data_IF_474158433609
#
_entry.id   IF_474158433609
#
_cell.length_a   1.000
_cell.length_b   1.000
_cell.length_c   1.000
_cell.angle_alpha   90.00
_cell.angle_beta   90.00
_cell.angle_gamma   90.00
#
_symmetry.space_group_name_H-M   'P 1'
#
loop_
_entity.id
_entity.type
_entity.pdbx_description
1 polymer ?
#
# COMPACT_ATOMS: atom_id res chain seq x y z
N UNK A 1 -41.53 21.93 11.89
CA UNK A 1 -40.19 22.54 10.92
C UNK A 1 -39.56 22.15 11.82
N UNK A 2 -39.20 20.53 11.49
CA UNK A 2 -37.70 19.65 12.13
C UNK A 2 -36.62 19.93 11.39
N UNK A 3 -35.70 20.77 11.81
CA UNK A 3 -34.18 20.62 11.63
C UNK A 3 -33.08 19.05 12.13
N UNK A 4 -32.80 18.61 10.79
CA UNK A 4 -32.09 17.35 11.53
C UNK A 4 -30.91 17.98 12.16
N UNK A 5 -31.19 17.30 12.92
CA UNK A 5 -29.91 17.55 14.21
C UNK A 5 -28.26 16.57 13.45
N UNK A 6 -27.36 17.14 13.57
CA UNK A 6 -26.38 16.24 12.60
C UNK A 6 -25.64 15.94 14.12
N UNK A 7 -25.99 14.63 14.44
CA UNK A 7 -25.29 13.97 15.28
C UNK A 7 -23.76 13.60 15.02
N UNK A 8 -22.82 13.19 16.26
CA UNK A 8 -21.37 13.21 15.73
C UNK A 8 -21.43 12.41 15.06
N UNK A 9 -20.62 11.85 14.27
CA UNK A 9 -20.35 10.48 13.02
C UNK A 9 -19.52 9.60 14.33
N UNK A 10 -19.62 8.67 14.48
CA UNK A 10 -19.08 7.11 15.16
C UNK A 10 -18.30 6.95 13.88
N UNK A 11 -16.67 7.58 14.15
CA UNK A 11 -15.54 6.92 13.29
C UNK A 11 -15.44 5.55 14.47
N UNK A 12 -15.96 4.33 13.45
CA UNK A 12 -15.60 3.07 13.59
C UNK A 12 -14.22 2.95 13.63
N UNK A 13 -13.09 3.64 14.08
CA UNK A 13 -11.72 3.00 14.45
C UNK A 13 -11.44 1.41 13.69
N UNK A 14 -11.42 1.20 12.59
CA UNK A 14 -11.23 -0.37 12.56
C UNK A 14 -9.72 -0.55 12.72
N UNK A 15 -9.27 -1.45 14.24
CA UNK A 15 -8.26 -1.41 14.68
C UNK A 15 -7.43 -0.38 15.47
N UNK A 16 -7.92 -0.14 16.78
CA UNK A 16 -6.99 0.20 18.02
C UNK A 16 -6.80 -1.36 18.65
N UNK A 17 -6.42 -2.88 18.41
CA UNK A 17 -6.22 -3.68 19.10
C UNK A 17 -4.58 -3.51 19.82
N UNK A 18 -4.04 -3.32 20.49
CA UNK A 18 -3.21 -2.81 21.07
C UNK A 18 -2.27 -4.08 21.07
N UNK A 19 -1.06 -4.00 20.44
CA UNK A 19 0.14 -4.65 20.66
C UNK A 19 0.86 -5.00 21.62
N UNK A 20 0.86 -6.10 22.33
CA UNK A 20 1.19 -5.85 24.06
C UNK A 20 2.70 -5.21 24.29
N UNK A 21 2.90 -4.07 24.56
CA UNK A 21 4.23 -3.43 24.83
C UNK A 21 4.87 -3.98 26.05
N UNK A 22 6.02 -5.28 25.42
CA UNK A 22 6.80 -5.56 26.81
C UNK A 22 7.31 -4.95 27.25
N UNK A 23 7.61 -3.98 28.39
CA UNK A 23 8.26 -3.46 29.28
C UNK A 23 9.63 -4.24 29.52
N UNK A 24 10.87 -3.39 29.06
CA UNK A 24 12.26 -4.03 29.70
C UNK A 24 12.27 -3.34 30.92
N UNK A 25 12.98 -4.85 31.89
CA UNK A 25 13.65 -4.75 33.04
C UNK A 25 14.47 -6.00 33.15
N UNK A 26 15.63 -5.73 33.20
CA UNK A 26 16.86 -6.52 33.20
C UNK A 26 16.70 -7.65 35.06
N UNK A 27 16.52 -9.10 34.85
CA UNK A 27 17.21 -10.07 35.76
C UNK A 27 17.48 -11.13 35.71
N UNK A 28 18.58 -11.98 35.93
CA UNK A 28 19.63 -12.75 36.18
C UNK A 28 19.09 -14.15 36.61
N UNK A 29 19.35 -15.26 35.74
CA UNK A 29 18.93 -16.51 36.62
C UNK A 29 19.58 -17.89 35.25
N UNK A 30 20.24 -18.63 35.51
CA UNK A 30 21.13 -19.83 34.79
C UNK A 30 20.47 -20.92 35.07
N UNK A 31 19.98 -21.30 34.25
CA UNK A 31 19.68 -23.20 34.52
C UNK A 31 19.99 -23.26 33.20
N UNK A 32 20.75 -24.35 32.94
CA UNK A 32 20.52 -25.68 31.52
C UNK A 32 19.73 -26.82 31.59
N UNK A 33 18.88 -26.86 30.81
CA UNK A 33 18.38 -28.24 30.45
C UNK A 33 18.14 -28.38 29.05
N UNK A 34 18.26 -29.15 28.10
CA UNK A 34 17.45 -29.37 26.69
C UNK A 34 16.18 -29.13 26.58
N UNK A 35 15.91 -28.68 25.62
CA UNK A 35 15.22 -28.58 24.72
C UNK A 35 14.70 -27.24 23.70
N UNK A 36 15.17 -27.28 22.86
CA UNK A 36 15.01 -26.43 21.51
C UNK A 36 13.85 -25.82 21.01
N UNK A 37 13.13 -24.56 22.27
CA UNK A 37 12.06 -24.04 21.62
C UNK A 37 12.55 -23.05 21.04
N UNK A 38 12.38 -23.30 19.80
CA UNK A 38 12.50 -21.89 18.38
C UNK A 38 12.05 -21.05 19.38
N UNK A 39 12.34 -20.03 19.63
CA UNK A 39 11.42 -18.64 20.33
C UNK A 39 11.21 -18.24 18.52
N UNK A 40 10.05 -18.23 18.26
CA UNK A 40 9.68 -17.83 16.67
C UNK A 40 8.88 -16.09 17.23
N UNK A 41 9.09 -15.55 18.49
CA UNK A 41 8.56 -14.56 18.72
C UNK A 41 8.31 -13.17 17.37
N UNK A 42 7.73 -12.78 17.09
CA UNK A 42 8.09 -11.31 16.15
C UNK A 42 8.62 -10.59 17.01
N UNK A 43 9.55 -9.68 17.60
CA UNK A 43 10.09 -8.92 18.42
C UNK A 43 10.25 -7.66 18.11
N UNK A 44 10.08 -7.27 16.40
CA UNK A 44 9.56 -5.96 15.64
C UNK A 44 8.73 -5.06 16.30
N UNK A 45 8.49 -3.84 16.03
CA UNK A 45 7.62 -2.93 15.63
C UNK A 45 7.28 -2.89 14.07
N UNK A 46 5.72 -3.12 14.23
CA UNK A 46 5.20 -3.58 12.54
C UNK A 46 5.47 -1.67 12.34
N UNK A 47 5.82 -1.93 11.26
CA UNK A 47 5.81 -0.24 10.77
C UNK A 47 4.57 -0.13 9.15
N UNK A 48 3.86 -1.09 8.93
CA UNK A 48 3.33 -1.59 7.90
C UNK A 48 2.22 -3.18 8.11
N UNK A 49 1.50 -2.93 7.69
CA UNK A 49 0.31 -3.82 7.14
C UNK A 49 -0.67 -4.18 5.60
N UNK A 50 -0.79 -4.94 5.30
CA UNK A 50 -1.53 -5.02 3.87
C UNK A 50 -2.57 -6.32 4.31
N UNK A 51 -3.73 -6.40 3.83
CA UNK A 51 -4.88 -7.77 3.62
C UNK A 51 -4.80 -8.46 2.82
N UNK A 52 -4.14 -9.83 3.16
CA UNK A 52 -4.01 -11.00 2.09
C UNK A 52 -4.06 -11.84 2.74
N UNK A 53 -3.93 -11.64 4.30
CA UNK A 53 -3.65 -13.17 5.13
C UNK A 53 -2.39 -12.24 5.95
N UNK A 54 -2.95 -11.23 7.06
CA UNK A 54 -1.87 -10.36 7.28
C UNK A 54 -0.73 -10.74 7.19
N UNK A 55 0.40 -9.78 5.89
CA UNK A 55 1.50 -9.13 5.66
C UNK A 55 1.40 -7.97 6.20
N UNK A 56 2.85 -8.32 7.54
CA UNK A 56 3.23 -7.42 8.14
C UNK A 56 5.17 -6.76 7.59
N UNK A 57 4.89 -5.48 7.58
CA UNK A 57 6.24 -5.20 7.50
C UNK A 57 6.76 -4.67 8.68
N UNK A 58 8.52 -4.73 8.95
CA UNK A 58 8.73 -3.97 10.18
C UNK A 58 10.12 -3.85 9.38
N UNK A 59 10.95 -3.15 10.48
CA UNK A 59 11.91 -2.44 10.35
C UNK A 59 13.09 -3.36 9.53
N UNK A 60 13.17 -4.53 9.89
CA UNK A 60 14.00 -5.66 9.34
C UNK A 60 13.58 -6.47 8.34
N UNK A 61 12.29 -6.74 7.91
CA UNK A 61 12.12 -7.64 6.89
C UNK A 61 10.49 -7.94 6.28
N UNK A 62 10.31 -8.60 6.08
CA UNK A 62 8.57 -9.05 5.76
C UNK A 62 8.20 -10.25 6.47
N UNK A 63 6.81 -10.36 6.87
CA UNK A 63 6.16 -11.70 7.84
C UNK A 63 5.16 -11.49 7.18
N UNK A 64 4.72 -12.95 6.73
CA UNK A 64 2.89 -13.45 6.91
C UNK A 64 2.23 -14.01 7.88
N UNK A 65 1.03 -14.03 7.97
CA UNK A 65 0.52 -14.78 8.77
C UNK A 65 -0.76 -14.54 9.20
N UNK A 66 -1.72 -15.28 9.37
CA UNK A 66 -2.68 -15.58 10.34
C UNK A 66 -3.54 -14.71 11.15
N UNK A 67 -4.46 -13.75 10.89
CA UNK A 67 -4.51 -12.51 12.57
C UNK A 67 -5.36 -13.84 12.80
N UNK A 68 -5.61 -14.51 12.90
CA UNK A 68 -6.69 -15.11 13.56
C UNK A 68 -5.29 -16.27 14.51
N UNK A 69 -4.27 -16.40 13.75
CA UNK A 69 -3.66 -17.67 14.31
C UNK A 69 -1.99 -16.76 14.54
N UNK A 70 -1.63 -16.04 15.29
CA UNK A 70 -0.37 -15.53 15.57
C UNK A 70 0.55 -16.48 15.55
N UNK A 71 0.59 -17.73 16.01
CA UNK A 71 1.97 -18.87 15.77
C UNK A 71 1.85 -19.06 14.43
N UNK A 72 0.90 -18.83 13.41
CA UNK A 72 1.58 -19.07 12.01
C UNK A 72 2.02 -17.98 11.11
N UNK A 73 2.46 -16.38 11.98
CA UNK A 73 3.33 -15.81 11.77
C UNK A 73 4.83 -15.67 11.54
N UNK A 74 5.16 -16.30 10.42
CA UNK A 74 6.65 -16.37 9.86
C UNK A 74 7.27 -15.34 8.96
N UNK A 75 8.75 -15.23 9.10
CA UNK A 75 9.40 -14.43 7.99
C UNK A 75 9.55 -14.84 6.33
N UNK A 76 9.09 -13.51 5.82
CA UNK A 76 9.43 -14.28 4.38
C UNK A 76 9.67 -13.64 3.31
N UNK A 77 10.16 -12.55 4.20
CA UNK A 77 11.91 -11.63 3.15
C UNK A 77 12.34 -10.79 3.93
N UNK A 78 13.74 -10.76 3.61
CA UNK A 78 14.46 -10.60 4.75
C UNK A 78 15.05 -8.94 3.63
N UNK A 79 13.93 -8.00 3.77
CA UNK A 79 13.96 -6.66 3.40
C UNK A 79 14.07 -5.50 4.20
N UNK A 80 14.72 -4.88 4.72
CA UNK A 80 14.63 -3.78 5.50
C UNK A 80 13.88 -2.58 5.64
N UNK A 81 13.94 -1.74 6.17
CA UNK A 81 13.15 -0.45 6.02
C UNK A 81 12.03 -0.13 5.22
N UNK A 82 11.45 -1.43 5.16
CA UNK A 82 9.97 -1.88 4.65
C UNK A 82 9.02 -0.21 5.14
N UNK A 83 8.25 0.22 4.12
CA UNK A 83 7.56 1.88 4.70
C UNK A 83 5.80 1.25 4.22
N UNK A 84 5.65 0.59 3.03
CA UNK A 84 4.52 0.41 3.02
C UNK A 84 4.84 -1.01 2.27
N UNK A 85 3.47 -1.73 2.05
CA UNK A 85 3.03 -2.97 1.67
C UNK A 85 2.00 -2.81 0.78
N UNK A 86 1.53 -3.83 -0.66
CA UNK A 86 0.45 -3.49 -0.68
C UNK A 86 0.68 -4.70 -1.82
N UNK A 87 -0.75 -5.94 -1.88
CA UNK A 87 -1.23 -6.78 -2.64
C UNK A 87 -1.72 -6.82 -4.01
N UNK A 88 -1.28 -7.25 -5.26
CA UNK A 88 -2.01 -7.53 -6.15
C UNK A 88 -2.59 -9.26 -6.48
N UNK A 89 -3.04 -8.98 -5.85
CA UNK A 89 -4.12 -10.50 -5.03
C UNK A 89 -4.06 -11.46 -6.57
N UNK A 90 -4.87 -10.95 -7.47
CA UNK A 90 -5.85 -11.57 -9.12
C UNK A 90 -4.46 -11.99 -9.88
N UNK A 91 -2.98 -10.84 -9.76
CA UNK A 91 -2.19 -10.85 -10.56
C UNK A 91 -1.03 -11.61 -9.84
N UNK A 92 -1.08 -11.70 -8.74
CA UNK A 92 0.30 -12.75 -7.50
C UNK A 92 1.20 -12.21 -7.44
N UNK A 93 0.78 -11.00 -7.12
CA UNK A 93 2.42 -9.97 -6.94
C UNK A 93 2.73 -8.98 -5.41
N UNK A 94 3.29 -9.26 -4.29
CA UNK A 94 3.63 -8.00 -3.29
C UNK A 94 4.71 -7.30 -3.70
N UNK A 95 4.11 -5.86 -3.55
CA UNK A 95 4.96 -4.75 -3.45
C UNK A 95 5.05 -4.33 -2.61
N UNK A 96 6.53 -3.95 -2.62
CA UNK A 96 7.22 -2.96 -1.41
C UNK A 96 7.84 -2.49 -1.77
N UNK A 97 7.65 -0.94 -1.26
CA UNK A 97 8.43 0.20 -0.55
C UNK A 97 9.21 0.02 0.26
N UNK A 98 10.39 0.10 0.09
CA UNK A 98 11.60 -0.16 0.87
C UNK A 98 13.05 0.99 0.40
N UNK A 99 13.41 1.95 1.42
CA UNK A 99 14.26 2.89 1.20
C UNK A 99 14.28 3.57 -0.30
N UNK A 100 12.46 4.35 0.10
CA UNK A 100 12.34 5.38 -1.16
C UNK A 100 12.59 4.40 -2.38
N UNK A 101 12.60 2.95 -2.30
CA UNK A 101 12.23 2.17 -3.78
C UNK A 101 11.35 1.06 -3.93
N UNK A 102 10.67 1.02 -5.11
CA UNK A 102 9.59 0.06 -5.03
C UNK A 102 10.07 -1.23 -5.99
N UNK A 103 9.72 -2.34 -5.02
CA UNK A 103 10.29 -3.68 -5.42
C UNK A 103 8.47 -4.20 -5.67
N UNK A 104 8.48 -5.81 -6.75
CA UNK A 104 7.63 -6.19 -6.63
C UNK A 104 8.02 -7.97 -6.17
N UNK A 105 7.28 -8.67 -5.84
CA UNK A 105 8.29 -10.21 -5.48
C UNK A 105 7.13 -10.82 -5.76
N UNK A 106 6.84 -12.84 -6.67
CA UNK A 106 6.21 -13.48 -6.94
C UNK A 106 5.60 -13.64 -5.13
N UNK A 107 4.55 -13.48 -5.29
CA UNK A 107 3.72 -14.10 -3.83
C UNK A 107 3.79 -15.59 -3.58
N UNK A 108 3.95 -16.19 -5.32
CA UNK A 108 4.59 -18.10 -5.17
C UNK A 108 5.76 -18.06 -4.37
N UNK A 109 6.66 -17.20 -4.75
CA UNK A 109 7.90 -17.37 -4.11
C UNK A 109 8.05 -16.85 -2.76
N UNK A 110 7.11 -16.45 -2.34
CA UNK A 110 7.17 -16.03 -0.44
C UNK A 110 6.67 -17.46 0.32
N UNK A 111 6.27 -18.56 -0.38
CA UNK A 111 5.68 -19.58 0.38
C UNK A 111 6.93 -20.66 0.22
N UNK A 112 7.65 -20.51 1.60
CA UNK A 112 8.13 -21.68 2.23
C UNK A 112 7.31 -22.96 2.29
N UNK A 113 7.76 -23.98 1.08
CA UNK A 113 7.47 -25.47 1.58
C UNK A 113 7.47 -26.11 2.80
N UNK A 114 7.00 -26.73 3.80
CA UNK A 114 7.16 -27.28 5.23
C UNK A 114 8.51 -27.74 5.36
N UNK A 115 9.15 -28.34 4.16
CA UNK A 115 10.63 -29.06 4.11
C UNK A 115 11.63 -28.18 3.97
N UNK A 116 11.66 -27.31 3.80
CA UNK A 116 12.70 -26.24 3.65
C UNK A 116 13.27 -25.16 4.83
N UNK A 117 14.39 -25.05 4.98
CA UNK A 117 14.70 -24.11 5.72
C UNK A 117 14.52 -22.60 5.63
N UNK A 118 14.36 -21.45 5.93
CA UNK A 118 13.87 -20.14 5.36
C UNK A 118 15.25 -19.65 4.68
N UNK A 119 16.38 -20.06 5.42
CA UNK A 119 17.60 -19.72 4.92
C UNK A 119 17.99 -20.80 4.07
N UNK A 120 17.53 -21.53 2.98
CA UNK A 120 18.17 -22.43 1.85
C UNK A 120 16.86 -22.06 1.05
N UNK A 121 16.19 -21.29 0.56
CA UNK A 121 15.30 -21.29 0.73
C UNK A 121 15.86 -19.46 -0.81
N UNK A 122 16.13 -20.06 -2.26
CA UNK A 122 16.34 -18.44 -3.06
C UNK A 122 15.38 -18.02 -3.32
N UNK A 123 15.16 -16.22 -2.54
CA UNK A 123 14.39 -15.75 -2.51
C UNK A 123 14.42 -15.31 -4.51
N UNK A 124 13.31 -15.34 -5.10
CA UNK A 124 13.36 -14.98 -6.47
C UNK A 124 13.75 -13.33 -6.41
N UNK A 125 14.65 -13.33 -7.13
CA UNK A 125 15.35 -11.77 -7.49
C UNK A 125 14.06 -11.02 -7.32
N UNK A 126 13.56 -10.07 -7.02
CA UNK A 126 13.07 -9.02 -6.78
C UNK A 126 12.78 -8.11 -8.58
N UNK A 127 12.07 -8.03 -8.94
CA UNK A 127 11.38 -6.96 -9.85
C UNK A 127 11.63 -5.49 -9.01
N UNK A 128 12.24 -4.53 -9.95
CA UNK A 128 12.64 -3.51 -9.31
C UNK A 128 11.91 -2.12 -10.28
N UNK A 129 10.77 -1.64 -9.88
CA UNK A 129 10.15 -1.13 -10.72
C UNK A 129 10.90 0.59 -10.70
N UNK A 130 10.80 0.88 -9.96
CA UNK A 130 11.56 1.92 -9.57
C UNK A 130 13.09 2.32 -9.79
N UNK A 131 13.27 3.66 -10.13
CA UNK A 131 14.78 3.98 -9.66
C UNK A 131 15.43 4.09 -8.20
N UNK A 132 16.37 3.78 -7.63
CA UNK A 132 16.58 4.03 -6.60
C UNK A 132 16.35 4.74 -5.89
N UNK A 133 15.64 5.31 -4.47
CA UNK A 133 15.47 6.51 -3.68
C UNK A 133 14.47 7.28 -4.37
N UNK A 134 13.78 7.35 -5.50
CA UNK A 134 12.67 8.01 -5.70
C UNK A 134 11.67 8.44 -5.24
N UNK A 135 10.91 7.39 -4.76
CA UNK A 135 9.63 6.78 -4.43
C UNK A 135 9.23 7.86 -3.09
N UNK A 136 8.11 8.21 -2.81
CA UNK A 136 7.99 8.78 -1.07
C UNK A 136 6.78 8.01 -1.04
N UNK A 137 5.20 7.14 -1.69
CA UNK A 137 5.38 6.28 -1.59
C UNK A 137 4.07 5.63 -3.06
N UNK A 138 3.48 4.60 -2.43
CA UNK A 138 2.53 4.35 -3.91
C UNK A 138 1.20 3.88 -3.24
N UNK A 139 0.55 3.47 -3.84
CA UNK A 139 -0.76 3.38 -3.73
C UNK A 139 -1.68 2.42 -4.75
N UNK A 140 -2.25 1.21 -4.45
CA UNK A 140 -2.60 0.05 -5.13
C UNK A 140 -4.26 -0.35 -5.18
N UNK A 141 -4.65 0.01 -6.67
CA UNK A 141 -6.52 0.04 -6.44
C UNK A 141 -6.44 -0.69 -7.65
N UNK A 142 -8.04 -0.71 -8.20
CA UNK A 142 -8.53 -1.29 -9.16
C UNK A 142 -9.75 -0.10 -9.88
N UNK A 143 -9.57 -0.14 -10.82
CA UNK A 143 -10.56 0.82 -12.12
C UNK A 143 -11.21 -0.08 -12.78
N UNK A 144 -12.35 0.01 -13.12
CA UNK A 144 -13.28 -1.18 -14.15
C UNK A 144 -12.46 -2.40 -14.01
N UNK A 145 -11.97 -3.00 -12.95
CA UNK A 145 -11.52 -4.29 -13.04
C UNK A 145 -10.32 -4.64 -13.00
N UNK A 146 -9.67 -4.10 -13.57
CA UNK A 146 -8.19 -3.54 -13.78
C UNK A 146 -7.56 -3.19 -12.43
N UNK A 147 -6.29 -3.84 -12.03
CA UNK A 147 -5.42 -3.45 -11.01
C UNK A 147 -4.35 -1.91 -12.01
N UNK A 148 -3.97 -1.32 -10.81
CA UNK A 148 -2.97 -0.31 -11.28
C UNK A 148 -2.10 -0.11 -9.81
N UNK A 149 -0.96 -0.07 -10.04
CA UNK A 149 -0.30 0.57 -8.92
C UNK A 149 0.00 2.17 -9.12
N UNK A 150 -0.49 3.29 -8.41
CA UNK A 150 0.18 4.59 -8.43
C UNK A 150 1.38 4.86 -7.54
N UNK A 151 2.61 5.13 -8.51
CA UNK A 151 3.74 5.93 -6.95
C UNK A 151 3.77 7.02 -7.15
N UNK A 152 4.06 7.99 -6.29
CA UNK A 152 4.47 9.38 -6.34
C UNK A 152 6.10 9.85 -6.18
N UNK A 153 6.63 10.15 -6.72
CA UNK A 153 8.35 10.54 -6.65
C UNK A 153 8.15 11.89 -6.15
N UNK A 154 8.73 12.50 -5.40
CA UNK A 154 9.13 14.09 -4.80
C UNK A 154 10.22 14.72 -5.98
N UNK A 155 10.21 15.90 -5.99
CA UNK A 155 11.01 16.40 -7.08
C UNK A 155 10.49 18.10 -6.84
N UNK A 156 10.45 18.95 -7.51
CA UNK A 156 10.07 19.92 -7.55
C UNK A 156 8.75 20.48 -7.72
N UNK A 157 7.85 19.37 -8.38
CA UNK A 157 6.80 19.00 -8.37
C UNK A 157 6.37 17.62 -8.03
N UNK A 158 5.17 17.34 -7.51
CA UNK A 158 4.74 16.09 -7.35
C UNK A 158 4.40 15.41 -9.00
N UNK A 159 5.34 14.02 -8.94
CA UNK A 159 5.17 13.38 -9.81
C UNK A 159 4.50 12.17 -10.00
N UNK A 160 3.46 11.84 -10.43
CA UNK A 160 2.52 10.33 -10.70
C UNK A 160 3.33 9.59 -11.50
N UNK A 161 3.09 8.37 -11.49
CA UNK A 161 3.79 7.44 -12.45
C UNK A 161 2.69 6.05 -12.39
N UNK A 162 1.75 5.67 -13.05
CA UNK A 162 0.75 4.98 -13.04
C UNK A 162 1.31 3.73 -13.68
N UNK A 163 1.68 2.55 -12.82
CA UNK A 163 1.89 1.06 -13.81
C UNK A 163 0.69 0.36 -13.75
N UNK A 164 0.47 -0.49 -14.61
CA UNK A 164 -0.49 -1.81 -15.00
C UNK A 164 0.32 -3.47 -14.67
N UNK A 165 0.10 -3.99 -14.47
CA UNK A 165 0.32 -5.34 -14.22
C UNK A 165 0.12 -6.12 -15.61
N UNK A 166 1.15 -6.71 -16.80
CA UNK A 166 0.83 -7.19 -17.40
C UNK A 166 -0.51 -8.18 -17.54
N UNK A 167 -1.37 -8.43 -18.22
CA UNK A 167 -2.64 -9.21 -18.29
C UNK A 167 -2.51 -10.66 -18.74
N UNK A 168 -2.54 -11.21 -17.37
CA UNK A 168 -2.62 -12.99 -17.99
C UNK A 168 -3.34 -13.78 -18.85
N UNK A 169 -4.50 -13.03 -19.00
CA UNK A 169 -5.39 -13.47 -19.88
C UNK A 169 -5.78 -14.37 -20.83
N UNK A 170 -5.22 -15.44 -20.70
CA UNK A 170 -5.51 -16.67 -21.96
C UNK A 170 -5.94 -16.59 -23.20
N UNK A 171 -7.03 -15.62 -23.20
CA UNK A 171 -7.99 -14.73 -24.50
C UNK A 171 -6.53 -14.54 -25.55
N UNK A 172 -5.65 -13.80 -25.25
CA UNK A 172 -4.97 -13.12 -26.23
C UNK A 172 -3.71 -13.74 -26.25
N UNK A 173 -3.44 -14.90 -26.00
CA UNK A 173 -2.57 -15.66 -25.97
C UNK A 173 -2.48 -16.42 -27.11
N UNK A 174 -3.55 -16.57 -28.05
CA UNK A 174 -3.28 -17.69 -29.13
C UNK A 174 -2.95 -16.99 -30.37
N UNK A 175 -2.74 -15.79 -30.75
CA UNK A 175 -2.13 -14.98 -32.04
C UNK A 175 -0.85 -14.62 -32.01
N UNK A 176 0.17 -14.41 -30.58
CA UNK A 176 1.27 -13.89 -30.99
C UNK A 176 2.29 -15.02 -30.33
N UNK A 177 2.17 -15.96 -30.22
CA UNK A 177 3.52 -17.56 -30.04
C UNK A 177 4.95 -17.07 -30.22
N UNK A 178 4.93 -16.82 -31.71
CA UNK A 178 6.39 -17.08 -32.30
C UNK A 178 6.82 -15.52 -32.10
N UNK A 179 7.01 -14.52 -31.91
CA UNK A 179 7.77 -13.11 -31.01
C UNK A 179 7.35 -12.83 -29.47
N UNK A 180 8.52 -14.48 -28.95
CA UNK A 180 8.46 -14.45 -27.27
C UNK A 180 9.71 -13.42 -27.15
N UNK A 181 9.49 -11.95 -27.64
CA UNK A 181 10.35 -10.99 -26.24
C UNK A 181 9.66 -11.33 -25.04
N UNK A 182 10.40 -11.32 -23.82
CA UNK A 182 9.55 -11.26 -22.55
C UNK A 182 9.50 -10.47 -22.08
N UNK A 183 8.08 -10.24 -21.76
CA UNK A 183 6.81 -9.19 -21.69
C UNK A 183 7.55 -8.41 -20.30
N UNK A 184 7.92 -7.19 -20.32
CA UNK A 184 7.67 -6.47 -18.79
C UNK A 184 7.00 -7.08 -18.13
N UNK A 185 6.48 -7.58 -16.76
CA UNK A 185 5.54 -8.35 -15.67
C UNK A 185 5.03 -6.76 -15.87
N UNK A 186 5.37 -5.47 -15.62
CA UNK A 186 4.93 -4.08 -15.33
C UNK A 186 5.28 -3.37 -16.51
N UNK A 187 3.54 -2.32 -17.17
CA UNK A 187 3.91 -1.50 -17.98
C UNK A 187 3.83 -0.31 -17.32
N UNK A 188 4.55 0.68 -17.28
CA UNK A 188 4.29 1.91 -16.92
C UNK A 188 3.06 2.43 -18.38
N UNK A 189 2.12 3.30 -17.78
CA UNK A 189 1.22 3.51 -18.38
C UNK A 189 1.26 5.14 -18.80
N UNK A 190 1.53 6.20 -18.04
CA UNK A 190 1.32 7.03 -18.13
C UNK A 190 2.43 7.84 -16.36
N UNK A 191 2.70 8.80 -16.93
CA UNK A 191 2.97 9.73 -15.65
C UNK A 191 2.37 11.00 -15.66
N UNK A 192 2.11 12.19 -14.78
CA UNK A 192 1.25 13.05 -14.44
C UNK A 192 1.72 13.67 -13.42
N UNK A 193 1.62 15.07 -13.48
CA UNK A 193 2.28 16.26 -12.44
C UNK A 193 1.54 16.52 -11.80
N UNK A 194 1.28 17.24 -10.73
CA UNK A 194 0.03 18.45 -10.14
C UNK A 194 1.37 18.99 -9.69
N UNK A 195 0.93 20.66 -9.69
CA UNK A 195 1.44 21.65 -9.44
C UNK A 195 1.21 22.17 -7.71
N UNK A 196 0.68 21.74 -6.80
CA UNK A 196 0.67 21.33 -5.59
C UNK A 196 1.57 20.66 -4.95
N UNK A 197 1.53 20.89 -3.81
CA UNK A 197 2.35 19.67 -3.08
C UNK A 197 0.95 18.71 -2.91
N UNK A 198 1.10 17.45 -2.57
CA UNK A 198 0.20 16.53 -3.11
C UNK A 198 0.76 15.39 -0.98
N UNK A 199 -0.24 15.29 -0.48
CA UNK A 199 -0.16 13.98 0.30
C UNK A 199 -0.06 12.67 0.04
N UNK A 200 -0.75 12.54 -0.81
CA UNK A 200 -1.43 10.79 -0.95
C UNK A 200 -2.64 11.08 -2.25
N UNK A 201 -2.35 9.70 -3.01
CA UNK A 201 -3.53 9.25 -3.60
C UNK A 201 -4.61 7.93 -3.14
N UNK A 202 -6.01 8.42 -3.34
CA UNK A 202 -7.20 7.14 -3.28
C UNK A 202 -7.48 7.07 -4.41
N UNK A 203 -7.70 5.25 -4.71
CA UNK A 203 -8.23 4.74 -5.80
C UNK A 203 -10.13 4.98 -5.41
N UNK A 204 -11.10 5.90 -6.10
CA UNK A 204 -12.47 6.21 -5.60
C UNK A 204 -12.64 5.13 -7.28
N UNK A 205 -14.46 4.38 -6.90
CA UNK A 205 -14.98 3.89 -8.03
C UNK A 205 -14.53 3.81 -9.04
N UNK A 206 -14.30 4.89 -9.65
CA UNK A 206 -14.18 4.85 -11.41
C UNK A 206 -12.66 6.09 -11.51
N UNK A 207 -12.40 6.55 -10.90
CA UNK A 207 -11.50 7.92 -10.47
C UNK A 207 -9.83 7.94 -9.66
N UNK A 208 -9.42 8.80 -9.88
CA UNK A 208 -8.82 8.85 -8.55
C UNK A 208 -8.71 10.09 -7.80
N UNK A 209 -8.54 10.23 -6.83
CA UNK A 209 -8.53 11.34 -5.54
C UNK A 209 -7.50 11.72 -5.18
N UNK A 210 -6.24 12.67 -6.03
CA UNK A 210 -5.32 13.09 -5.49
C UNK A 210 -5.40 14.29 -3.73
N UNK A 211 -4.95 13.95 -3.00
CA UNK A 211 -4.82 14.56 -1.99
C UNK A 211 -3.70 15.49 -1.41
N UNK A 212 -4.12 17.12 -1.62
CA UNK A 212 -2.93 18.09 -2.14
C UNK A 212 -3.65 19.01 -1.26
N UNK A 213 -2.93 20.51 -1.05
CA UNK A 213 -2.99 21.66 -0.19
C UNK A 213 -4.13 22.77 -0.71
N UNK A 214 -4.62 21.85 -1.26
CA UNK A 214 -6.61 22.37 -1.96
C UNK A 214 -7.99 21.74 -2.03
N UNK A 215 -7.21 20.52 -1.21
CA UNK A 215 -8.50 19.51 -0.89
C UNK A 215 -8.16 18.61 -1.52
N UNK A 216 -8.64 18.06 -2.71
CA UNK A 216 -9.21 16.65 -3.68
C UNK A 216 -9.11 17.14 -4.47
N UNK A 217 -7.79 16.59 -5.59
CA UNK A 217 -8.08 16.84 -6.90
C UNK A 217 -8.48 15.64 -7.48
N UNK A 218 -9.67 15.09 -7.94
CA UNK A 218 -10.43 14.08 -8.64
C UNK A 218 -10.47 14.13 -10.04
N UNK A 219 -9.55 12.99 -10.24
CA UNK A 219 -9.66 12.74 -11.98
C UNK A 219 -9.81 11.30 -12.43
N UNK A 220 -9.94 11.29 -13.83
CA UNK A 220 -9.75 9.52 -14.24
C UNK A 220 -8.08 9.57 -14.61
N UNK A 221 -7.94 8.35 -14.51
CA UNK A 221 -6.63 7.56 -14.27
C UNK A 221 -6.30 7.74 -15.79
N UNK A 222 -6.82 8.00 -16.77
CA UNK A 222 -6.62 8.17 -17.99
C UNK A 222 -6.56 9.58 -18.76
N UNK A 223 -6.52 10.52 -17.66
CA UNK A 223 -7.17 11.65 -18.16
C UNK A 223 -6.31 12.57 -17.42
N UNK A 224 -6.32 13.70 -18.04
CA UNK A 224 -4.72 14.96 -17.32
C UNK A 224 -5.89 15.82 -16.66
N UNK A 225 -7.36 15.74 -17.20
CA UNK A 225 -8.56 16.71 -16.68
C UNK A 225 -8.98 16.36 -15.28
N UNK A 226 -8.94 17.65 -13.96
CA UNK A 226 -8.65 16.85 -12.32
C UNK A 226 -10.42 17.85 -12.62
N UNK A 227 -10.94 18.29 -11.38
CA UNK A 227 -12.04 18.60 -10.19
C UNK A 227 -11.12 18.44 -9.15
N UNK A 228 -11.31 20.03 -8.68
CA UNK A 228 -11.06 20.14 -7.27
C UNK A 228 -12.36 20.10 -6.07
N UNK A 229 -12.15 19.32 -5.34
CA UNK A 229 -12.70 19.27 -4.42
C UNK A 229 -13.00 19.67 -2.78
N UNK A 230 -13.45 20.32 -2.38
CA UNK A 230 -14.24 21.05 -2.48
C UNK A 230 -13.97 22.25 -3.62
N UNK A 231 -14.99 22.60 -4.58
CA UNK A 231 -14.90 24.17 -4.84
C UNK A 231 -15.12 25.03 -4.15
N UNK A 232 -14.18 26.42 -3.98
CA UNK A 232 -14.25 27.04 -3.29
C UNK A 232 -14.06 28.46 -4.03
N UNK A 233 -14.45 28.36 -5.71
CA UNK A 233 -14.47 29.38 -6.09
C UNK A 233 -15.36 30.45 -6.33
N UNK A 234 -16.47 29.97 -4.94
CA UNK A 234 -17.61 31.15 -4.53
C UNK A 234 -17.32 31.77 -3.69
N UNK A 235 -17.72 33.42 -3.64
CA UNK A 235 -17.66 34.05 -2.48
C UNK A 235 -18.08 33.79 -0.52
N UNK A 236 -19.17 32.73 -1.06
CA UNK A 236 -19.60 32.00 0.01
C UNK A 236 -18.86 31.12 0.90
N UNK A 237 -17.82 30.65 0.28
CA UNK A 237 -17.00 29.99 0.28
C UNK A 237 -15.53 30.13 0.85
N UNK A 238 -14.96 31.63 1.04
CA UNK A 238 -14.02 32.32 1.85
C UNK A 238 -13.11 31.66 2.67
N UNK A 239 -14.37 31.67 4.02
CA UNK A 239 -13.91 31.12 5.14
C UNK A 239 -13.07 29.43 5.27
N UNK A 240 -14.11 28.94 4.11
CA UNK A 240 -13.92 27.01 3.80
C UNK A 240 -12.52 27.41 3.34
N UNK A 241 -12.17 28.05 1.97
CA UNK A 241 -11.11 28.24 1.52
C UNK A 241 -9.61 28.56 2.26
N UNK A 242 -9.99 29.53 3.22
CA UNK A 242 -8.71 29.72 4.16
C UNK A 242 -8.33 28.56 4.89
N UNK A 243 -9.46 27.97 5.53
CA UNK A 243 -9.37 27.00 6.22
C UNK A 243 -8.62 25.49 5.58
N UNK A 244 -8.94 24.97 4.13
CA UNK A 244 -8.26 24.42 3.57
C UNK A 244 -6.54 24.05 3.45
N UNK A 245 -6.42 25.77 3.17
CA UNK A 245 -4.95 26.11 2.83
C UNK A 245 -4.18 25.85 4.28
N UNK A 246 -4.53 25.81 5.30
CA UNK A 246 -4.42 25.93 6.30
C UNK A 246 -4.10 23.85 6.88
N UNK A 247 -4.86 23.24 6.00
CA UNK A 247 -5.38 22.02 6.05
C UNK A 247 -4.45 21.04 5.40
N UNK A 248 -4.25 19.28 6.04
CA UNK A 248 -3.74 18.54 5.38
C UNK A 248 -5.39 17.67 5.22
N UNK A 249 -5.54 17.03 4.15
CA UNK A 249 -6.39 16.03 3.98
C UNK A 249 -6.28 14.47 4.04
N UNK A 250 -6.81 13.97 4.97
CA UNK A 250 -6.57 12.57 5.85
C UNK A 250 -6.41 11.78 4.44
N UNK A 251 -7.95 11.36 4.05
CA UNK A 251 -8.75 10.47 3.00
C UNK A 251 -10.02 10.50 2.61
N UNK A 252 -10.65 9.82 2.13
CA UNK A 252 -11.76 9.74 1.21
C UNK A 252 -13.11 8.95 2.33
N UNK A 253 -14.13 9.30 3.11
CA UNK A 253 -14.52 8.41 3.37
C UNK A 253 -15.94 8.35 3.11
N UNK A 254 -16.62 6.69 2.14
CA UNK A 254 -17.91 6.66 1.56
C UNK A 254 -18.90 6.55 2.63
N UNK A 255 -19.75 7.65 2.70
CA UNK A 255 -20.86 7.10 4.13
C UNK A 255 -21.78 6.20 3.19
N UNK A 256 -22.88 4.72 4.43
CA UNK A 256 -24.15 4.87 3.66
C UNK A 256 -25.10 5.63 3.98
N UNK A 257 -25.46 6.44 3.15
CA UNK A 257 -26.66 7.46 3.31
C UNK A 257 -27.36 7.63 2.07
N UNK A 258 -28.91 6.74 1.93
CA UNK A 258 -29.80 7.12 0.96
C UNK A 258 -30.15 5.78 0.29
N UNK A 259 -31.02 5.61 1.73
CA UNK A 259 -32.64 4.61 0.82
C UNK A 259 -33.76 5.58 1.62
#
# INVERSE_FOLDING_TARGET
>A
MDTPTNGPFELEVLMTETLPETASDPETAESETGGLTVDKSFRGRVECSAPFSADLGDSEGVWIGLQSDPSSICPVLHKKFVTRLGVLQDEGWLIVLSTKTLYAYRLESLVTPPSESFQDHPATLPEMLSKVGEVEFFRIGRVKGRSYIICMKEGTDSIFTVWKPASTSAKEKKFLSWLKKKSAPFAVSRDFYMLYHTYDVEFINKSIAVLCDRGFEIMKINKLKSTTVPDCDHLHLEELSKRIKGSKPLGLCRTRHGR
#
